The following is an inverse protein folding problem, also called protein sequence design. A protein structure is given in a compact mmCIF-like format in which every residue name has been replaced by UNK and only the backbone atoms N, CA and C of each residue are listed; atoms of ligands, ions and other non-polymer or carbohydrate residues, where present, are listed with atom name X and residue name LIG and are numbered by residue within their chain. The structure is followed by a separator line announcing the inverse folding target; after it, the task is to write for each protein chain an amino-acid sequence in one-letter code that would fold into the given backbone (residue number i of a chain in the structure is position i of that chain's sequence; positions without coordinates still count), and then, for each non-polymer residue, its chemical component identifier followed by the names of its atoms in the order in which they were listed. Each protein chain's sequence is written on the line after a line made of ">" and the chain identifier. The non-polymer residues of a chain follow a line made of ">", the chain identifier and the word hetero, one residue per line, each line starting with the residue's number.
data_IF_994145455500
#
_entry.id   IF_994145455500
#
_cell.length_a   1.000
_cell.length_b   1.000
_cell.length_c   1.000
_cell.angle_alpha   90.00
_cell.angle_beta   90.00
_cell.angle_gamma   90.00
#
_symmetry.space_group_name_H-M   'P 1'
#
loop_
_entity.id
_entity.type
_entity.pdbx_description
1 polymer ?
#
# COMPACT_ATOMS: atom_id res chain seq x y z
N UNK A 1 -13.15 -18.12 23.78
CA UNK A 1 -13.04 -16.80 23.10
C UNK A 1 -12.44 -16.66 21.88
N UNK A 2 -13.03 -16.86 20.87
CA UNK A 2 -12.43 -17.22 19.45
C UNK A 2 -11.51 -15.70 19.10
N UNK A 3 -10.55 -16.05 18.49
CA UNK A 3 -9.74 -15.25 17.56
C UNK A 3 -10.06 -14.27 16.88
N UNK A 4 -11.23 -14.72 16.05
CA UNK A 4 -12.02 -13.66 15.33
C UNK A 4 -12.85 -12.83 15.68
N UNK A 5 -13.47 -12.90 17.80
CA UNK A 5 -14.52 -11.94 17.79
C UNK A 5 -13.45 -11.09 18.44
N UNK A 6 -11.89 -11.27 18.65
CA UNK A 6 -11.18 -10.61 19.04
C UNK A 6 -10.27 -9.99 18.02
N UNK A 7 -9.88 -9.94 17.09
CA UNK A 7 -10.35 -8.80 15.66
C UNK A 7 -11.19 -8.01 15.54
N UNK A 8 -12.46 -8.37 15.81
CA UNK A 8 -13.86 -7.69 15.43
C UNK A 8 -13.62 -6.55 16.50
N UNK A 9 -13.48 -6.66 18.24
CA UNK A 9 -13.19 -5.68 18.87
C UNK A 9 -12.26 -4.96 18.50
N UNK A 10 -11.43 -4.74 18.32
CA UNK A 10 -9.71 -3.69 17.72
C UNK A 10 -10.19 -3.74 16.90
N UNK A 11 -10.59 -2.86 15.98
CA UNK A 11 -10.71 -1.76 14.45
C UNK A 11 -9.37 -1.29 14.76
N UNK A 12 -8.73 -0.72 15.47
CA UNK A 12 -6.90 -0.31 14.84
C UNK A 12 -6.33 -0.72 16.40
N UNK A 13 -5.33 -1.75 15.67
CA UNK A 13 -4.08 -2.38 17.02
C UNK A 13 -2.82 -1.22 16.65
N UNK A 14 -1.91 -1.18 17.56
CA UNK A 14 -0.56 -0.35 16.59
C UNK A 14 0.55 -1.87 17.26
N UNK A 15 1.21 -2.70 16.13
CA UNK A 15 2.11 -3.80 15.87
C UNK A 15 3.47 -2.94 15.57
N UNK A 16 4.42 -3.28 16.45
CA UNK A 16 5.97 -3.00 15.63
C UNK A 16 5.95 -1.21 15.31
N UNK A 17 5.13 -0.41 16.02
CA UNK A 17 5.03 0.82 14.88
C UNK A 17 4.54 1.26 13.77
N UNK A 18 3.32 0.08 13.62
CA UNK A 18 2.45 -0.06 12.23
C UNK A 18 1.13 -0.12 12.82
N UNK A 19 0.18 1.04 12.46
CA UNK A 19 -1.03 0.95 12.74
C UNK A 19 -1.56 -0.09 11.61
N UNK A 20 -2.54 -0.65 12.31
CA UNK A 20 -3.63 -1.94 11.94
C UNK A 20 -4.78 -1.61 11.70
N UNK A 21 -5.61 -1.15 11.18
CA UNK A 21 -6.94 -1.09 10.68
C UNK A 21 -7.58 -2.16 10.16
N UNK A 22 -8.38 -2.60 10.88
CA UNK A 22 -9.26 -4.26 10.29
C UNK A 22 -10.29 -3.27 9.60
N UNK A 23 -11.24 -3.93 8.45
CA UNK A 23 -12.06 -3.49 7.48
C UNK A 23 -13.22 -4.64 7.49
N UNK A 24 -13.26 -5.77 7.91
CA UNK A 24 -14.12 -6.73 7.95
C UNK A 24 -13.28 -7.48 6.71
N UNK A 25 -14.26 -9.22 6.17
CA UNK A 25 -13.96 -9.48 5.81
C UNK A 25 -12.22 -9.67 5.50
N UNK A 26 -12.09 -10.07 6.05
CA UNK A 26 -10.65 -10.35 6.50
C UNK A 26 -9.45 -8.96 5.29
N UNK A 27 -10.22 -8.07 5.49
CA UNK A 27 -9.41 -6.74 5.19
C UNK A 27 -9.06 -6.03 5.60
N UNK A 28 -7.49 -5.82 5.68
CA UNK A 28 -6.74 -4.84 6.61
C UNK A 28 -6.41 -3.82 5.50
N UNK A 29 -5.99 -2.68 6.56
CA UNK A 29 -4.81 -1.51 6.27
C UNK A 29 -3.79 -1.22 6.87
N UNK A 30 -3.12 -1.80 6.40
CA UNK A 30 -1.48 -1.27 7.31
C UNK A 30 -1.12 0.46 6.92
N UNK A 31 -0.72 0.94 8.21
CA UNK A 31 -0.18 2.29 8.09
C UNK A 31 1.55 3.04 8.69
N UNK A 32 2.37 3.06 7.91
CA UNK A 32 3.60 3.44 8.95
C UNK A 32 3.62 4.74 8.45
N UNK A 33 4.12 5.53 9.54
CA UNK A 33 4.46 6.68 9.66
C UNK A 33 6.33 7.07 9.65
N UNK A 34 6.87 8.26 9.05
CA UNK A 34 7.91 9.34 8.85
C UNK A 34 8.18 9.62 10.64
N UNK A 35 9.22 9.74 10.92
CA UNK A 35 9.40 10.38 12.07
C UNK A 35 8.66 11.81 13.11
N UNK A 36 8.74 12.23 11.93
CA UNK A 36 8.07 14.12 11.70
C UNK A 36 6.03 13.59 11.66
N UNK A 37 5.59 12.33 11.57
CA UNK A 37 4.43 12.11 11.89
C UNK A 37 3.69 11.61 10.92
N UNK A 38 4.25 12.12 9.37
CA UNK A 38 3.44 12.46 8.53
C UNK A 38 3.58 10.39 7.78
N UNK A 39 2.49 9.79 7.11
CA UNK A 39 2.07 8.75 6.44
C UNK A 39 3.45 8.86 5.65
N UNK A 40 4.39 7.76 6.19
CA UNK A 40 5.38 6.52 4.94
C UNK A 40 4.93 6.18 4.11
N UNK A 41 3.75 4.85 4.68
CA UNK A 41 3.34 4.10 3.92
C UNK A 41 1.99 3.70 3.99
N UNK A 42 0.86 3.18 3.06
CA UNK A 42 -0.24 2.48 3.09
C UNK A 42 -0.31 1.02 2.42
N UNK A 43 -0.19 -0.04 3.10
CA UNK A 43 -1.00 -1.65 2.37
C UNK A 43 -2.24 -1.72 2.84
N UNK A 44 -2.63 -2.20 1.64
CA UNK A 44 -4.11 -3.04 1.72
C UNK A 44 -3.65 -4.50 1.22
N UNK A 45 -4.13 -5.06 2.57
CA UNK A 45 -4.24 -6.36 2.51
C UNK A 45 -5.66 -7.02 2.61
N UNK A 46 -5.86 -8.83 1.91
CA UNK A 46 -6.98 -8.89 1.68
C UNK A 46 -6.34 -10.66 1.99
N UNK A 47 -7.24 -11.43 3.15
CA UNK A 47 -6.69 -12.91 3.32
C UNK A 47 -5.45 -13.32 3.35
N UNK A 48 -4.77 -12.30 4.18
CA UNK A 48 -3.23 -12.31 4.32
C UNK A 48 -2.39 -11.91 3.12
N UNK A 49 -2.65 -11.47 2.42
CA UNK A 49 -2.17 -10.98 0.90
C UNK A 49 -2.37 -9.55 0.51
N UNK A 50 -1.45 -8.95 -0.06
CA UNK A 50 -1.35 -7.55 -0.40
C UNK A 50 -2.29 -7.80 -1.57
N UNK A 51 -3.62 -6.56 -1.60
CA UNK A 51 -4.75 -6.57 -2.54
C UNK A 51 -4.99 -5.59 -2.35
N UNK A 52 -5.30 -4.68 -3.48
CA UNK A 52 -5.45 -3.30 -3.71
C UNK A 52 -4.60 -2.89 -3.87
N UNK A 53 -4.67 -1.43 -3.47
CA UNK A 53 -3.99 -0.01 -4.21
C UNK A 53 -3.07 0.09 -2.67
N UNK A 54 -1.51 -0.31 -3.07
CA UNK A 54 -0.35 0.52 -1.56
C UNK A 54 0.08 1.81 -2.17
N UNK A 55 0.71 2.37 -1.75
CA UNK A 55 1.50 3.52 -1.64
C UNK A 55 2.43 4.03 -0.76
N UNK A 56 3.66 4.78 -0.91
CA UNK A 56 4.73 5.47 0.00
C UNK A 56 4.29 6.70 -0.27
N UNK A 57 5.21 7.74 0.21
CA UNK A 57 5.10 9.15 0.21
C UNK A 57 6.78 9.49 0.56
N UNK A 58 7.17 10.17 0.53
CA UNK A 58 8.00 11.18 1.02
C UNK A 58 7.55 11.97 2.31
N UNK A 59 8.82 12.82 2.60
CA UNK A 59 8.38 13.43 4.50
C UNK A 59 7.41 14.42 4.06
N UNK A 60 7.86 15.06 2.96
CA UNK A 60 6.85 16.33 2.20
C UNK A 60 5.55 15.83 1.98
N UNK A 61 5.38 14.67 1.95
CA UNK A 61 3.82 14.30 1.60
C UNK A 61 3.77 14.23 -0.20
N UNK A 62 4.67 13.91 -0.89
CA UNK A 62 4.94 14.02 -2.21
C UNK A 62 5.03 12.10 -2.58
N UNK A 63 3.75 11.31 -3.21
CA UNK A 63 4.25 10.41 -3.27
C UNK A 63 5.35 10.07 -4.13
N UNK A 64 5.65 9.12 -3.40
CA UNK A 64 7.25 8.31 -3.37
C UNK A 64 6.91 6.82 -4.45
N UNK A 65 6.11 6.59 -4.75
CA UNK A 65 5.00 5.11 -4.89
C UNK A 65 3.90 4.93 -4.91
N UNK A 66 3.34 4.34 -6.11
CA UNK A 66 1.71 3.51 -6.16
C UNK A 66 2.12 2.13 -7.19
N UNK A 67 1.43 1.11 -6.61
CA UNK A 67 1.51 0.16 -7.30
C UNK A 67 0.05 -0.67 -6.52
N UNK A 68 -0.81 -1.36 -7.40
CA UNK A 68 -1.86 -2.09 -7.21
C UNK A 68 -1.29 -3.68 -7.19
N UNK A 69 -2.01 -4.48 -6.00
CA UNK A 69 -1.64 -5.68 -6.41
C UNK A 69 -3.02 -6.51 -6.08
N UNK A 70 -2.69 -7.94 -6.95
CA UNK A 70 -3.90 -8.65 -6.91
C UNK A 70 -3.60 -10.11 -5.86
N UNK A 71 -4.21 -10.60 -5.16
CA UNK A 71 -4.10 -11.91 -4.57
C UNK A 71 -2.20 -12.24 -4.14
N UNK A 72 -1.00 -10.72 -3.23
CA UNK A 72 -0.05 -10.64 -3.43
C UNK A 72 0.91 -10.17 -4.51
N UNK A 73 0.30 -10.66 -5.94
CA UNK A 73 0.73 -10.46 -6.85
C UNK A 73 0.36 -9.06 -7.48
N UNK A 74 1.70 -8.51 -7.73
CA UNK A 74 1.41 -6.42 -8.66
C UNK A 74 0.87 -6.88 -9.84
N UNK A 75 -0.23 -6.38 -10.01
CA UNK A 75 -1.26 -6.57 -11.05
C UNK A 75 -1.95 -4.88 -10.96
N UNK A 76 -1.86 -4.10 -12.76
CA UNK A 76 -2.23 -3.16 -12.77
C UNK A 76 -0.94 -2.06 -12.50
N UNK A 77 -1.60 -0.70 -12.45
CA UNK A 77 -0.79 0.42 -12.25
C UNK A 77 0.54 0.57 -11.50
N UNK A 78 1.62 1.00 -11.95
CA UNK A 78 2.81 1.03 -11.25
C UNK A 78 3.15 2.81 -11.29
N UNK A 79 3.71 3.22 -10.45
CA UNK A 79 4.58 4.65 -10.78
C UNK A 79 5.53 4.82 -9.78
N UNK A 80 6.38 5.76 -9.98
CA UNK A 80 7.54 5.80 -9.15
C UNK A 80 7.56 7.17 -9.62
N UNK A 81 7.80 8.44 -8.26
CA UNK A 81 7.67 9.83 -8.81
C UNK A 81 9.32 10.13 -7.58
N UNK A 82 9.89 10.73 -8.42
CA UNK A 82 11.01 11.95 -7.82
C UNK A 82 10.36 12.43 -6.33
N UNK A 83 11.58 12.72 -5.37
CA UNK A 83 10.47 13.84 -4.70
C UNK A 83 10.19 15.25 -4.81
N UNK A 84 10.64 15.63 -6.18
CA UNK A 84 10.36 16.83 -6.36
C UNK A 84 8.94 16.76 -7.46
N UNK A 85 8.29 15.60 -7.15
CA UNK A 85 6.87 15.56 -7.75
C UNK A 85 6.49 15.19 -8.72
N UNK A 86 7.90 14.74 -9.83
CA UNK A 86 7.86 14.50 -11.38
C UNK A 86 7.68 12.85 -11.56
N UNK A 87 7.27 12.40 -12.23
CA UNK A 87 7.17 10.94 -12.79
C UNK A 87 8.19 10.49 -13.18
N UNK A 88 9.10 9.84 -12.25
CA UNK A 88 10.32 8.97 -12.26
C UNK A 88 9.94 7.66 -13.59
N UNK A 89 8.90 6.93 -13.27
CA UNK A 89 8.28 5.97 -13.91
C UNK A 89 6.93 5.70 -14.11
N UNK A 90 6.50 5.25 -15.11
CA UNK A 90 5.38 4.63 -15.29
C UNK A 90 4.75 3.00 -16.06
N UNK A 91 4.12 2.35 -15.54
CA UNK A 91 4.15 1.06 -15.91
C UNK A 91 2.67 0.58 -15.46
N UNK A 92 2.71 -0.69 -16.61
CA UNK A 92 1.49 -1.88 -15.88
C UNK A 92 1.79 -3.36 -15.57
N UNK A 93 1.72 -3.76 -14.22
CA UNK A 93 1.81 -5.28 -13.92
C UNK A 93 0.93 -6.03 -15.20
N UNK A 94 1.67 -7.38 -15.03
CA UNK A 94 0.20 -8.04 -15.98
C UNK A 94 0.61 -9.34 -15.01
N UNK A 95 0.08 -9.54 -13.33
CA UNK A 95 0.47 -11.15 -13.31
C UNK A 95 1.98 -11.35 -12.63
N UNK A 96 2.43 -9.54 -12.16
CA UNK A 96 3.63 -9.52 -11.52
C UNK A 96 4.52 -9.59 -12.72
N UNK A 97 4.43 -9.37 -14.16
CA UNK A 97 5.29 -9.16 -14.93
C UNK A 97 4.89 -7.20 -15.56
N UNK A 98 5.90 -6.53 -15.22
CA UNK A 98 5.76 -5.19 -15.75
C UNK A 98 5.76 -4.85 -17.22
N UNK A 99 5.22 -4.43 -17.66
CA UNK A 99 5.23 -3.63 -18.97
C UNK A 99 4.93 -2.02 -18.80
N UNK A 100 6.41 -2.01 -19.83
CA UNK A 100 6.33 -0.51 -19.36
C UNK A 100 5.82 0.29 -20.07
N UNK A 101 4.62 1.23 -19.69
CA UNK A 101 3.74 2.02 -21.20
C UNK A 101 5.27 3.19 -21.86
N UNK A 102 4.75 3.27 -22.96
CA UNK A 102 5.88 4.00 -24.04
C UNK A 102 5.75 5.80 -23.55
N UNK A 103 7.23 5.92 -22.93
CA UNK A 103 7.22 7.26 -22.67
C UNK A 103 6.34 8.36 -23.42
N UNK A 104 5.83 9.44 -22.35
CA UNK A 104 4.93 10.27 -23.58
C UNK A 104 6.40 11.44 -24.14
N UNK A 105 6.58 11.44 -25.33
CA UNK A 105 6.60 11.82 -26.40
C UNK A 105 6.88 13.64 -25.67
#
# INVERSE_FOLDING_TARGET
>A
MNWDAIKHIYRNVLIDGIKIKYLGEDKYVLTQYHSNGEIYRKIKIKNGKRHGKSNAWYEDGTKEWEVHYKNGIPHGKYIIWWANGVEQYNGMYHNGKLTRTKDKL
#
